data_IF_015894323875
#
_entry.id   IF_015894323875
#
_cell.length_a   1.000
_cell.length_b   1.000
_cell.length_c   1.000
_cell.angle_alpha   90.00
_cell.angle_beta   90.00
_cell.angle_gamma   90.00
#
_symmetry.space_group_name_H-M   'P 1'
#
loop_
_entity.id
_entity.type
_entity.pdbx_description
1 polymer ?
#
# COMPACT_ATOMS: atom_id res chain seq x y z
N UNK A 1 -9.75 1.05 12.65
CA UNK A 1 -8.21 0.68 13.03
C UNK A 1 -7.01 1.73 13.85
N UNK A 2 -7.25 2.87 13.70
CA UNK A 2 -6.30 3.84 14.39
C UNK A 2 -7.10 3.78 15.47
N UNK A 3 -8.25 3.42 15.91
CA UNK A 3 -8.98 3.76 17.27
C UNK A 3 -8.95 2.57 18.09
N UNK A 4 -8.68 2.02 17.30
CA UNK A 4 -8.58 0.12 17.97
C UNK A 4 -7.11 0.04 18.70
N UNK A 5 -5.64 0.65 17.51
CA UNK A 5 -4.68 0.72 18.13
C UNK A 5 -4.60 1.68 19.33
N UNK A 6 -4.79 2.96 19.28
CA UNK A 6 -4.88 3.71 20.53
C UNK A 6 -5.38 2.94 21.52
N UNK A 7 -6.56 2.46 21.46
CA UNK A 7 -7.16 1.95 22.97
C UNK A 7 -6.29 0.81 23.38
N UNK A 8 -5.07 0.14 22.41
CA UNK A 8 -4.31 -0.58 23.20
C UNK A 8 -2.99 0.21 23.38
N UNK A 9 -3.07 1.80 24.12
CA UNK A 9 -1.49 2.35 23.91
C UNK A 9 -1.03 3.00 23.36
N UNK A 10 -0.96 2.62 21.94
CA UNK A 10 -0.03 2.82 20.76
C UNK A 10 -0.80 4.03 19.97
N UNK A 11 0.41 4.80 19.39
CA UNK A 11 -0.16 5.24 18.30
C UNK A 11 -0.12 4.94 16.84
N UNK A 12 -1.41 5.43 16.48
CA UNK A 12 -1.50 5.17 14.53
C UNK A 12 -1.87 6.61 14.01
N UNK A 13 -1.61 6.69 12.60
CA UNK A 13 -2.32 7.47 11.54
C UNK A 13 -2.76 6.91 10.54
N UNK A 14 -3.84 7.91 9.70
CA UNK A 14 -4.52 6.77 8.61
C UNK A 14 -4.06 7.81 7.37
N UNK A 15 -3.58 7.27 6.39
CA UNK A 15 -3.48 8.13 5.05
C UNK A 15 -4.07 7.69 4.08
N UNK A 16 -5.04 8.00 3.11
CA UNK A 16 -5.22 7.17 1.88
C UNK A 16 -4.31 7.09 1.21
N UNK A 17 -3.98 5.95 0.55
CA UNK A 17 -2.86 5.84 -0.23
C UNK A 17 -3.35 4.65 -1.42
N UNK A 18 -3.63 4.58 -2.69
CA UNK A 18 -4.14 3.64 -3.37
C UNK A 18 -2.34 3.46 -3.91
N UNK A 19 -1.97 2.50 -4.09
CA UNK A 19 -0.77 1.59 -4.23
C UNK A 19 -0.64 1.70 -5.61
N UNK A 20 -1.38 0.97 -6.43
CA UNK A 20 -1.15 1.51 -7.68
C UNK A 20 -0.77 2.49 -8.59
N UNK A 21 -1.01 3.82 -7.87
CA UNK A 21 -0.38 5.10 -8.03
C UNK A 21 1.01 5.95 -7.34
N UNK A 22 2.09 5.42 -8.58
CA UNK A 22 3.33 5.60 -7.91
C UNK A 22 3.73 6.77 -7.34
N UNK A 23 2.72 8.16 -7.42
CA UNK A 23 2.99 9.24 -6.91
C UNK A 23 2.45 9.72 -5.71
N UNK A 24 0.92 8.46 -5.00
CA UNK A 24 0.49 8.61 -4.22
C UNK A 24 1.45 7.51 -2.89
N UNK A 25 2.03 6.58 -3.04
CA UNK A 25 2.81 6.02 -2.68
C UNK A 25 4.19 6.66 -2.32
N UNK A 26 4.61 7.01 -2.90
CA UNK A 26 6.12 8.49 -3.00
C UNK A 26 5.19 9.58 -1.42
N UNK A 27 4.14 10.16 -1.69
CA UNK A 27 3.40 10.93 -0.60
C UNK A 27 3.51 10.28 0.55
N UNK A 28 2.63 8.98 0.72
CA UNK A 28 2.51 8.56 2.23
C UNK A 28 4.25 8.52 2.61
N UNK A 29 5.10 7.65 2.09
CA UNK A 29 6.66 7.49 2.55
C UNK A 29 6.82 9.27 3.34
N UNK A 30 6.86 10.52 2.40
CA UNK A 30 7.30 11.72 3.05
C UNK A 30 6.15 11.70 4.00
N UNK A 31 4.96 11.50 3.73
CA UNK A 31 4.09 12.00 5.39
C UNK A 31 4.46 10.98 6.64
N UNK A 32 4.84 9.76 6.31
CA UNK A 32 4.86 8.62 7.12
C UNK A 32 5.87 9.01 7.82
N UNK A 33 6.95 9.63 7.76
CA UNK A 33 8.44 10.56 8.52
C UNK A 33 7.86 11.40 8.86
N UNK A 34 7.09 12.11 8.70
CA UNK A 34 6.37 13.18 9.78
C UNK A 34 5.56 13.19 10.48
N UNK A 35 4.76 12.17 10.03
CA UNK A 35 4.06 11.85 11.81
C UNK A 35 4.43 10.75 12.61
N UNK A 36 5.19 9.79 11.92
CA UNK A 36 6.35 9.33 13.07
C UNK A 36 7.31 9.71 13.83
N UNK A 37 7.74 11.06 13.28
CA UNK A 37 8.93 11.53 13.82
C UNK A 37 9.93 10.88 14.10
N UNK A 38 9.94 9.61 13.08
CA UNK A 38 11.50 8.93 13.12
C UNK A 38 11.18 8.31 11.44
N UNK A 39 12.52 7.69 11.12
CA UNK A 39 12.57 6.92 10.06
C UNK A 39 11.57 5.99 9.78
N UNK A 40 11.17 5.40 8.85
CA UNK A 40 10.46 4.36 8.75
C UNK A 40 11.26 2.79 8.91
N UNK A 41 10.90 1.89 9.47
CA UNK A 41 12.06 1.10 9.57
C UNK A 41 11.32 -0.18 9.32
N UNK A 42 10.10 -0.28 8.75
CA UNK A 42 9.09 -1.63 8.48
C UNK A 42 8.17 -1.69 7.57
N UNK A 43 8.10 -1.66 6.21
CA UNK A 43 6.81 -1.65 5.51
C UNK A 43 6.80 -2.60 4.85
N UNK A 44 5.40 -2.84 5.18
CA UNK A 44 4.43 -4.15 5.06
C UNK A 44 3.78 -3.90 3.41
N UNK A 45 4.29 -4.01 2.33
CA UNK A 45 3.40 -3.98 0.94
C UNK A 45 2.50 -5.12 1.27
N UNK A 46 1.14 -4.73 2.13
CA UNK A 46 -0.09 -5.93 2.06
C UNK A 46 -1.02 -5.49 0.97
N UNK A 47 -1.35 -4.32 0.70
CA UNK A 47 -2.41 -4.48 -0.24
C UNK A 47 -1.58 -5.43 -1.51
N UNK A 48 -3.56 -6.07 -1.74
CA UNK A 48 -3.73 -7.02 -2.65
C UNK A 48 -5.27 -7.32 -2.90
N UNK A 49 -5.37 -7.78 -4.13
CA UNK A 49 -6.39 -8.36 -4.73
C UNK A 49 -6.21 -9.48 -5.63
N UNK A 50 -7.47 -10.20 -5.45
CA UNK A 50 -7.78 -11.63 -6.11
C UNK A 50 -8.33 -11.49 -7.02
N UNK A 51 -8.32 -11.94 -8.28
CA UNK A 51 -9.02 -12.26 -9.49
C UNK A 51 -9.85 -13.85 -9.12
N UNK A 52 -11.08 -13.74 -9.36
CA UNK A 52 -12.08 -14.76 -8.89
C UNK A 52 -12.75 -15.35 -10.12
N UNK A 53 -12.69 -16.57 -10.65
CA UNK A 53 -13.16 -16.77 -11.90
C UNK A 53 -12.70 -17.86 -13.04
N UNK A 54 -13.01 -18.89 -13.69
CA UNK A 54 -11.81 -19.26 -14.71
C UNK A 54 -11.28 -18.40 -15.75
N UNK A 55 -10.45 -18.59 -15.24
CA UNK A 55 -9.15 -17.75 -16.54
C UNK A 55 -9.93 -17.48 -18.32
N UNK A 56 -10.66 -18.17 -18.83
CA UNK A 56 -10.97 -17.84 -19.63
C UNK A 56 -12.75 -16.68 -19.47
N UNK A 57 -13.19 -16.28 -18.15
CA UNK A 57 -13.63 -15.44 -17.96
C UNK A 57 -13.51 -14.37 -17.56
N UNK A 58 -12.18 -14.14 -17.15
CA UNK A 58 -11.26 -12.42 -16.54
C UNK A 58 -11.01 -11.77 -17.89
N UNK A 59 -11.19 -10.77 -17.50
CA UNK A 59 -10.76 -9.93 -19.05
C UNK A 59 -9.42 -9.04 -18.78
N UNK A 60 -8.89 -8.24 -19.97
CA UNK A 60 -7.80 -7.59 -19.41
C UNK A 60 -7.41 -6.71 -18.91
N UNK A 61 -8.31 -6.04 -18.34
CA UNK A 61 -8.76 -4.88 -17.65
C UNK A 61 -8.88 -6.06 -16.09
N UNK A 62 -9.32 -6.81 -15.83
CA UNK A 62 -9.11 -7.52 -14.56
C UNK A 62 -7.66 -8.32 -14.38
N UNK A 63 -7.24 -8.50 -14.83
CA UNK A 63 -5.67 -8.76 -15.21
C UNK A 63 -5.32 -7.73 -15.04
N UNK A 64 -4.92 -6.54 -15.56
CA UNK A 64 -4.20 -5.37 -15.21
C UNK A 64 -4.55 -4.85 -13.82
N UNK A 65 -5.33 -4.55 -13.58
CA UNK A 65 -5.91 -4.32 -11.67
C UNK A 65 -5.15 -4.83 -10.98
N UNK A 66 -5.24 -5.89 -11.11
CA UNK A 66 -4.25 -7.23 -10.28
C UNK A 66 -2.84 -6.86 -10.18
N UNK A 67 -2.61 -6.93 -11.42
CA UNK A 67 -0.86 -6.74 -11.70
C UNK A 67 -0.70 -5.16 -11.52
N UNK A 68 -1.33 -3.97 -10.91
CA UNK A 68 -1.02 -2.66 -10.83
C UNK A 68 -1.26 -2.76 -9.28
N UNK A 69 -1.87 -3.71 -9.05
CA UNK A 69 -2.43 -3.92 -7.20
C UNK A 69 -1.03 -4.55 -6.50
N UNK A 70 -1.02 -5.52 -7.01
CA UNK A 70 -0.51 -6.91 -6.41
C UNK A 70 0.88 -7.02 -6.74
N UNK A 71 1.49 -6.39 -8.20
CA UNK A 71 2.75 -6.50 -8.67
C UNK A 71 3.32 -4.79 -8.65
N UNK A 72 2.82 -3.94 -8.97
CA UNK A 72 3.32 -2.68 -9.30
C UNK A 72 3.16 -1.83 -7.93
N UNK A 73 1.99 -2.33 -7.12
CA UNK A 73 2.06 -1.36 -5.74
C UNK A 73 3.02 -1.71 -4.72
N UNK A 74 3.88 -3.76 -5.00
CA UNK A 74 4.89 -3.69 -4.32
C UNK A 74 6.20 -2.77 -4.86
N UNK A 75 6.30 -3.19 -5.72
CA UNK A 75 7.60 -2.42 -6.61
C UNK A 75 7.48 -0.50 -6.00
N UNK A 76 6.46 -0.36 -6.57
CA UNK A 76 6.06 1.30 -5.65
C UNK A 76 6.72 1.17 -4.28
N UNK A 77 6.20 0.40 -3.22
CA UNK A 77 6.63 0.42 -2.31
C UNK A 77 8.11 0.44 -1.87
N UNK A 78 8.77 -0.55 -2.35
CA UNK A 78 10.36 -0.85 -2.42
C UNK A 78 10.85 0.62 -2.95
N UNK A 79 10.43 0.99 -3.84
CA UNK A 79 11.32 1.86 -4.68
C UNK A 79 11.13 2.97 -3.73
N UNK A 80 10.12 3.23 -3.25
CA UNK A 80 9.60 4.69 -1.91
C UNK A 80 10.64 4.66 -1.37
N UNK A 81 10.81 3.47 -0.44
CA UNK A 81 11.02 3.44 1.00
C UNK A 81 12.26 2.79 1.29
N UNK A 82 12.92 2.13 0.41
CA UNK A 82 13.83 1.02 0.40
C UNK A 82 15.89 2.35 0.15
N UNK A 83 16.38 2.46 -0.97
CA UNK A 83 16.52 3.50 -1.38
C UNK A 83 16.93 4.15 -3.14
#
# INVERSE_FOLDING_TARGET
TVSLIEQLGATAFSVQCDVAKAEQVSELAEQAEKLLKNPVTLVINNAGIGLGGKFDEMTMEDWQWCMDVNLWGVIHGCRAFVP
#
